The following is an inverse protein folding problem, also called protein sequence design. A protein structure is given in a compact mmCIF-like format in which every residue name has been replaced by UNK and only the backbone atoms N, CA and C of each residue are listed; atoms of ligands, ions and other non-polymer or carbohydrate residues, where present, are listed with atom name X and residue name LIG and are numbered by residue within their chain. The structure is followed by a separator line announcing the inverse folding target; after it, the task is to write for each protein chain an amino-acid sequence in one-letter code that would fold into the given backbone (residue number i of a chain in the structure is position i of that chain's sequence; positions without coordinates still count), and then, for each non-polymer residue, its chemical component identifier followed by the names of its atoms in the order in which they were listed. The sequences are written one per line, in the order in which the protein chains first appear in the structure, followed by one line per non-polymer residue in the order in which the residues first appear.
data_IF_567084285029
#
_entry.id   IF_567084285029
#
_cell.length_a   1.000
_cell.length_b   1.000
_cell.length_c   1.000
_cell.angle_alpha   90.00
_cell.angle_beta   90.00
_cell.angle_gamma   90.00
#
_symmetry.space_group_name_H-M   'P 1'
#
loop_
_entity.id
_entity.type
_entity.pdbx_description
1 polymer ?
#
# COMPACT_ATOMS: atom_id res chain seq x y z
N UNK A 1 4.72 -21.81 -0.40
CA UNK A 1 3.29 -20.97 -0.53
C UNK A 1 3.82 -19.37 0.16
N UNK A 2 2.80 -18.37 -0.79
CA UNK A 2 3.56 -17.11 0.07
C UNK A 2 2.17 -17.08 1.15
N UNK A 3 2.24 -16.17 1.92
CA UNK A 3 1.55 -15.90 3.40
C UNK A 3 2.54 -14.75 3.65
N UNK A 4 1.75 -13.60 4.08
CA UNK A 4 1.83 -12.42 4.62
C UNK A 4 2.28 -12.48 6.00
N UNK A 5 3.41 -11.31 6.29
CA UNK A 5 3.99 -10.97 7.39
C UNK A 5 2.87 -10.64 8.58
N UNK A 6 3.37 -11.28 9.79
CA UNK A 6 2.27 -11.24 10.68
C UNK A 6 2.06 -9.30 10.95
N UNK A 7 3.41 -8.93 11.13
CA UNK A 7 2.99 -7.59 11.19
C UNK A 7 2.72 -6.52 9.97
N UNK A 8 2.71 -7.12 8.79
CA UNK A 8 2.16 -6.45 7.55
C UNK A 8 0.82 -6.39 7.84
N UNK A 9 0.04 -8.05 7.99
CA UNK A 9 -1.21 -8.10 8.46
C UNK A 9 -1.79 -7.61 9.54
N UNK A 10 -0.88 -6.82 10.99
CA UNK A 10 -1.55 -6.31 12.02
C UNK A 10 -1.69 -4.83 11.82
N UNK A 11 -0.79 -3.85 10.96
CA UNK A 11 0.21 -2.80 10.85
C UNK A 11 -1.14 -2.51 9.36
N UNK A 12 -1.46 -3.11 8.76
CA UNK A 12 -2.44 -2.95 7.34
C UNK A 12 -3.32 -3.55 7.18
N UNK A 13 -4.63 -3.09 6.40
CA UNK A 13 -6.19 -3.57 6.01
C UNK A 13 -5.73 -3.71 4.66
N UNK A 14 -6.22 -4.99 4.15
CA UNK A 14 -6.27 -5.49 2.61
C UNK A 14 -7.11 -4.43 1.91
N UNK A 15 -6.66 -3.95 0.20
CA UNK A 15 -7.50 -3.06 -0.15
C UNK A 15 -8.36 -3.64 -1.28
N UNK A 16 -6.83 -4.67 -1.88
CA UNK A 16 -7.64 -5.90 -2.74
C UNK A 16 -6.22 -6.55 -3.04
N UNK A 17 -6.18 -7.40 -4.41
CA UNK A 17 -5.05 -8.01 -5.16
C UNK A 17 -4.87 -7.49 -6.25
N UNK A 18 -3.58 -7.19 -6.84
CA UNK A 18 -3.55 -6.95 -8.38
C UNK A 18 -2.73 -8.64 -8.46
N UNK A 19 -2.36 -8.40 -10.00
CA UNK A 19 -1.81 -9.59 -10.46
C UNK A 19 -0.69 -10.22 -9.64
N UNK A 20 0.18 -9.62 -9.36
CA UNK A 20 1.29 -9.98 -8.82
C UNK A 20 1.18 -9.68 -7.28
N UNK A 21 0.68 -8.64 -7.14
CA UNK A 21 0.76 -7.89 -5.38
C UNK A 21 -0.44 -7.76 -4.35
N UNK A 22 -0.36 -8.17 -3.73
CA UNK A 22 -1.20 -7.78 -2.48
C UNK A 22 -1.26 -6.09 -2.68
N UNK A 23 -2.86 -5.20 -2.54
CA UNK A 23 -2.55 -3.95 -2.20
C UNK A 23 -2.99 -4.02 -0.74
N UNK A 24 -2.15 -2.92 0.36
CA UNK A 24 -2.46 -2.81 0.82
C UNK A 24 -2.58 -1.32 1.99
N UNK A 25 -3.56 -0.66 2.69
CA UNK A 25 -3.55 0.34 3.34
C UNK A 25 -2.75 0.44 4.71
N UNK A 26 -1.80 0.87 5.01
CA UNK A 26 -1.08 0.93 6.54
C UNK A 26 -2.27 1.93 7.21
N UNK A 27 -2.47 1.08 8.53
CA UNK A 27 -3.34 1.43 9.71
C UNK A 27 -3.19 3.07 10.37
N UNK A 28 -2.30 4.14 9.24
CA UNK A 28 -1.78 5.12 9.89
C UNK A 28 -2.62 6.13 9.25
N UNK A 29 -3.63 6.99 9.56
CA UNK A 29 -4.48 7.96 8.88
C UNK A 29 -3.92 9.73 8.83
N UNK A 30 -2.51 9.62 9.28
CA UNK A 30 -1.49 10.30 9.09
C UNK A 30 -1.31 10.80 7.27
N UNK A 31 -1.15 10.13 7.01
CA UNK A 31 -1.01 9.66 6.07
C UNK A 31 -1.49 8.66 4.93
N UNK A 32 -2.14 9.25 3.40
CA UNK A 32 -2.68 7.86 2.59
C UNK A 32 -1.10 7.09 2.24
N UNK A 33 -1.25 6.22 3.27
CA UNK A 33 -0.19 5.17 3.40
C UNK A 33 -0.35 3.53 2.57
N UNK A 34 0.22 3.03 1.51
CA UNK A 34 -0.45 1.80 0.72
C UNK A 34 0.97 1.19 0.79
N UNK A 35 0.93 -0.21 0.83
CA UNK A 35 2.15 -0.74 0.31
C UNK A 35 1.31 -1.75 -0.88
N UNK A 36 2.70 -2.13 -1.70
CA UNK A 36 1.85 -3.57 -2.51
C UNK A 36 3.14 -4.30 -1.98
N UNK A 37 2.63 -5.77 -1.84
CA UNK A 37 3.50 -6.84 -1.12
C UNK A 37 3.59 -7.89 -2.46
N UNK A 38 4.56 -8.16 -3.07
CA UNK A 38 4.49 -9.33 -4.06
C UNK A 38 4.48 -11.02 -3.59
N UNK A 39 2.96 -11.42 -4.43
CA UNK A 39 2.77 -13.01 -3.83
C UNK A 39 4.04 -13.72 -4.02
N UNK A 40 4.81 -13.58 -3.58
CA UNK A 40 6.14 -14.41 -3.72
C UNK A 40 6.72 -14.78 -2.54
N UNK A 41 7.17 -16.10 -2.26
CA UNK A 41 7.33 -16.82 -0.86
C UNK A 41 8.99 -16.21 -1.02
N UNK A 42 9.68 -16.07 0.27
CA UNK A 42 10.85 -16.09 0.77
C UNK A 42 11.40 -14.59 -0.19
N UNK A 43 10.46 -13.64 -0.93
CA UNK A 43 11.28 -12.44 -1.30
C UNK A 43 11.51 -11.57 -0.47
N UNK A 44 13.04 -10.79 -0.06
CA UNK A 44 12.89 -9.98 0.04
C UNK A 44 13.44 -8.62 -0.40
N UNK A 45 14.20 -8.89 -1.47
CA UNK A 45 14.35 -7.21 -1.78
C UNK A 45 13.99 -7.60 -3.91
N UNK A 46 13.26 -7.04 -4.11
CA UNK A 46 13.89 -6.76 -5.85
C UNK A 46 14.24 -7.41 -6.89
N UNK A 47 15.68 -7.46 -6.21
CA UNK A 47 16.55 -8.23 -7.36
C UNK A 47 16.24 -9.44 -7.50
N UNK A 48 15.60 -10.13 -6.29
CA UNK A 48 15.18 -12.00 -6.18
C UNK A 48 13.81 -11.90 -6.77
N UNK A 49 12.80 -10.93 -7.30
CA UNK A 49 11.97 -11.05 -8.40
C UNK A 49 12.25 -11.42 -9.65
N UNK A 50 11.78 -12.83 -10.59
CA UNK A 50 12.05 -12.91 -11.88
C UNK A 50 12.42 -11.90 -12.73
N UNK A 51 12.57 -11.57 -13.77
CA UNK A 51 12.56 -10.81 -14.58
C UNK A 51 11.17 -10.32 -15.07
N UNK A 52 10.30 -10.81 -15.39
CA UNK A 52 8.84 -10.90 -15.39
C UNK A 52 7.96 -10.31 -13.83
N UNK A 53 8.67 -10.64 -13.25
CA UNK A 53 8.05 -10.10 -11.86
C UNK A 53 8.12 -8.86 -11.77
N UNK A 54 9.69 -8.42 -11.39
CA UNK A 54 10.07 -7.01 -11.82
C UNK A 54 9.25 -6.18 -12.29
N UNK A 55 9.28 -6.64 -13.66
CA UNK A 55 8.45 -5.88 -14.78
C UNK A 55 6.61 -5.26 -14.06
N UNK A 56 6.56 -6.63 -13.79
CA UNK A 56 4.82 -6.34 -12.63
C UNK A 56 4.57 -5.81 -11.80
N UNK A 57 5.41 -5.91 -11.09
CA UNK A 57 5.97 -4.99 -9.66
C UNK A 57 6.09 -3.73 -10.18
N UNK A 58 7.10 -3.06 -11.12
CA UNK A 58 6.78 -1.82 -11.23
C UNK A 58 5.81 -1.22 -12.46
N UNK A 59 5.29 -2.27 -12.80
CA UNK A 59 3.64 -1.60 -13.64
C UNK A 59 2.55 -1.24 -12.56
N UNK A 60 2.88 -2.18 -11.53
CA UNK A 60 1.63 -2.25 -10.60
C UNK A 60 1.75 -1.04 -9.53
N UNK A 61 2.86 -1.08 -9.72
CA UNK A 61 3.54 0.59 -8.70
C UNK A 61 3.08 1.94 -9.27
N UNK A 62 3.76 1.92 -10.58
CA UNK A 62 3.23 2.93 -11.73
C UNK A 62 1.51 3.67 -11.42
N UNK A 63 0.74 1.95 -11.96
CA UNK A 63 -0.71 2.19 -11.87
C UNK A 63 -1.13 2.55 -10.63
N UNK A 64 -0.51 2.19 -9.26
CA UNK A 64 -0.62 2.47 -8.28
C UNK A 64 -0.72 4.18 -7.71
N UNK A 65 0.71 4.52 -8.07
CA UNK A 65 0.69 5.64 -8.24
C UNK A 65 0.14 6.54 -8.92
N UNK A 66 -0.47 6.69 -10.03
CA UNK A 66 -1.20 7.52 -10.87
C UNK A 66 -2.66 8.06 -9.96
N UNK A 67 -2.95 6.24 -9.68
CA UNK A 67 -4.72 6.51 -8.91
C UNK A 67 -4.36 6.84 -7.27
N UNK A 68 -3.77 6.83 -6.46
CA UNK A 68 -3.34 7.63 -5.51
C UNK A 68 -3.07 9.54 -5.89
N UNK A 69 -2.54 9.86 -6.92
CA UNK A 69 -2.53 11.17 -7.35
C UNK A 69 -3.39 11.52 -7.90
N UNK A 70 -4.61 11.12 -8.15
CA UNK A 70 -5.87 11.50 -8.91
C UNK A 70 -7.13 11.15 -7.90
N UNK A 71 -6.69 10.34 -6.58
CA UNK A 71 -7.93 10.21 -5.24
C UNK A 71 -7.32 11.44 -4.12
N UNK A 72 -6.12 11.72 -4.10
CA UNK A 72 -6.10 12.34 -3.10
C UNK A 72 -5.49 13.92 -3.56
N UNK A 73 -4.75 14.04 -4.71
CA UNK A 73 -4.26 15.32 -5.53
C UNK A 73 -3.01 15.78 -4.57
N UNK A 74 -2.52 14.68 -4.14
CA UNK A 74 -1.01 14.77 -3.59
C UNK A 74 0.32 15.81 -4.15
N UNK A 75 0.59 16.50 -3.19
CA UNK A 75 1.89 17.61 -3.98
C UNK A 75 2.78 16.96 -4.51
N UNK A 76 3.20 15.61 -3.65
CA UNK A 76 4.47 14.64 -3.97
C UNK A 76 4.30 13.15 -3.87
N UNK A 77 4.86 12.07 -4.38
CA UNK A 77 4.87 10.78 -4.04
C UNK A 77 5.90 10.45 -3.39
N UNK A 78 6.21 9.38 -2.11
CA UNK A 78 7.16 9.22 -1.93
C UNK A 78 7.16 7.50 -1.71
N UNK A 79 7.95 7.05 -2.97
CA UNK A 79 8.12 5.17 -3.35
C UNK A 79 9.34 4.49 -2.55
N UNK A 80 9.22 3.52 -1.41
CA UNK A 80 10.48 2.99 -1.28
C UNK A 80 10.59 1.27 -0.88
N UNK A 81 11.22 1.17 -1.42
CA UNK A 81 11.76 -0.59 -0.63
C UNK A 81 12.46 -0.50 0.43
N UNK A 82 11.94 -0.59 1.54
CA UNK A 82 12.71 -0.68 3.19
C UNK A 82 12.11 -1.95 3.43
N UNK A 83 13.36 -2.42 4.32
CA UNK A 83 12.44 -3.75 4.34
C UNK A 83 13.68 -4.19 6.31
N UNK A 84 14.03 -3.34 7.18
CA UNK A 84 14.78 -3.65 8.21
C UNK A 84 14.49 -4.24 8.86
N UNK A 85 13.13 -3.94 9.64
CA UNK A 85 12.16 -4.58 10.50
C UNK A 85 11.72 -5.90 10.01
N UNK A 86 10.50 -5.78 8.86
CA UNK A 86 9.92 -6.61 8.32
C UNK A 86 10.62 -7.20 6.72
N UNK A 87 11.24 -8.31 6.72
CA UNK A 87 12.27 -9.21 5.80
C UNK A 87 11.26 -8.87 4.43
N UNK A 88 9.99 -9.35 4.53
CA UNK A 88 9.39 -9.65 3.19
C UNK A 88 9.01 -8.51 2.66
N UNK A 89 9.37 -8.54 1.05
CA UNK A 89 9.56 -7.21 0.09
C UNK A 89 8.05 -6.71 0.28
N UNK A 90 8.22 -5.49 0.47
CA UNK A 90 7.17 -4.66 0.63
C UNK A 90 7.25 -3.21 -0.16
N UNK A 91 6.75 -2.82 -1.12
CA UNK A 91 6.86 -1.42 -1.86
C UNK A 91 5.81 -0.17 -0.78
N UNK A 92 6.68 0.67 -0.52
CA UNK A 92 6.20 1.59 0.28
C UNK A 92 5.45 2.63 -1.10
N UNK A 93 4.07 3.29 -1.09
CA UNK A 93 3.53 4.72 -1.57
C UNK A 93 2.92 5.39 -0.84
N UNK A 94 3.21 6.52 -0.82
CA UNK A 94 2.84 7.50 0.21
C UNK A 94 2.50 8.96 -0.35
N UNK A 95 1.03 9.59 -0.36
CA UNK A 95 0.48 10.34 -0.88
C UNK A 95 1.34 11.57 0.50
N UNK A 96 2.14 12.54 -0.33
CA UNK A 96 2.79 13.69 0.73
C UNK A 96 1.94 14.76 0.10
N UNK A 97 2.17 15.76 1.29
CA UNK A 97 2.10 16.92 1.13
C UNK A 97 2.44 18.39 2.11
N UNK A 98 2.45 19.16 1.15
CA UNK A 98 3.45 20.65 1.81
C UNK A 98 2.92 20.78 3.45
N UNK A 99 1.69 20.88 4.01
CA UNK A 99 1.65 21.03 5.21
C UNK A 99 1.09 19.73 6.14
N UNK A 100 2.06 18.42 5.88
CA UNK A 100 1.68 17.35 6.06
C UNK A 100 3.08 17.38 7.69
N UNK A 101 2.20 16.33 8.45
CA UNK A 101 3.02 16.10 9.89
C UNK A 101 4.81 16.22 9.78
N UNK A 102 5.11 15.60 8.23
CA UNK A 102 6.62 15.57 8.30
C UNK A 102 7.02 15.99 7.06
N UNK A 103 6.64 16.86 6.57
CA UNK A 103 7.04 17.35 5.27
C UNK A 103 8.58 18.73 5.34
N UNK A 104 9.84 18.51 5.21
CA UNK A 104 9.85 18.20 4.03
C UNK A 104 10.25 16.53 4.16
N UNK A 105 10.40 16.01 5.33
CA UNK A 105 11.66 14.70 5.92
C UNK A 105 10.86 13.56 5.11
N UNK A 106 11.29 12.50 5.61
CA UNK A 106 10.62 11.10 5.41
C UNK A 106 9.84 10.73 6.71
N UNK A 107 8.64 10.11 6.05
CA UNK A 107 7.61 9.65 7.33
C UNK A 107 7.93 8.74 8.52
N UNK A 108 9.02 7.74 7.97
CA UNK A 108 9.42 6.23 8.69
C UNK A 108 9.90 7.00 9.26
N UNK A 109 9.33 6.58 10.98
CA UNK A 109 9.98 6.21 12.15
C UNK A 109 9.56 7.83 13.27
N UNK A 110 9.20 8.66 12.23
CA UNK A 110 9.54 9.97 12.76
C UNK A 110 7.93 10.59 14.07
N UNK A 111 6.51 9.77 13.44
CA UNK A 111 5.31 9.48 14.11
C UNK A 111 4.76 8.42 14.81
N UNK A 112 4.43 8.19 16.11
CA UNK A 112 3.65 7.32 16.25
C UNK A 112 2.33 6.97 15.85
N UNK A 113 1.94 5.73 14.99
CA UNK A 113 1.05 5.38 13.88
C UNK A 113 -0.59 5.99 14.64
N UNK A 114 -1.59 6.47 13.86
CA UNK A 114 -2.81 7.08 14.54
C UNK A 114 -4.01 5.97 13.61
N UNK A 115 -4.48 5.06 14.31
CA UNK A 115 -5.62 4.63 13.29
C UNK A 115 -6.45 5.11 12.37
N UNK A 116 -7.04 4.58 11.36
CA UNK A 116 -8.38 5.29 11.15
C UNK A 116 -9.55 4.51 11.88
N UNK A 117 -10.51 5.64 11.58
CA UNK A 117 -11.80 5.49 12.03
C UNK A 117 -12.01 4.95 10.91
N UNK A 118 -13.70 3.80 11.37
CA UNK A 118 -14.06 2.90 9.90
C UNK A 118 -14.34 3.82 9.16
N UNK A 119 -14.78 5.31 9.20
CA UNK A 119 -15.88 6.23 8.45
C UNK A 119 -14.39 6.33 7.23
N UNK A 120 -12.96 7.02 8.08
CA UNK A 120 -12.02 7.18 7.10
C UNK A 120 -11.57 6.07 6.36
N UNK A 121 -11.46 4.97 6.98
CA UNK A 121 -10.96 3.96 6.39
C UNK A 121 -11.94 3.35 5.03
N UNK A 122 -13.35 3.08 5.28
CA UNK A 122 -14.47 3.13 4.04
C UNK A 122 -14.21 4.04 2.78
N UNK A 123 -14.00 5.08 3.40
CA UNK A 123 -13.99 6.40 2.50
C UNK A 123 -12.56 5.90 1.46
N UNK A 124 -11.45 5.93 2.21
CA UNK A 124 -9.86 5.98 1.80
C UNK A 124 -10.35 4.53 0.81
N UNK A 125 -10.78 3.26 1.02
CA UNK A 125 -11.01 1.65 0.70
C UNK A 125 -11.87 2.03 -0.80
N UNK A 126 -12.70 3.07 -0.62
CA UNK A 126 -14.01 2.99 -1.87
C UNK A 126 -13.28 3.49 -3.18
N UNK A 127 -12.69 4.97 -2.54
CA UNK A 127 -12.22 5.84 -3.54
C UNK A 127 -10.68 5.30 -4.65
N UNK A 128 -9.68 4.34 -3.88
CA UNK A 128 -9.06 3.44 -4.72
C UNK A 128 -9.37 1.98 -5.29
N UNK A 129 -10.39 1.78 -4.61
CA UNK A 129 -11.19 0.41 -5.36
C UNK A 129 -11.37 0.68 -6.76
N UNK A 130 -12.39 2.24 -6.79
CA UNK A 130 -12.88 2.84 -7.99
C UNK A 130 -11.97 2.64 -8.63
N UNK A 131 -10.92 3.50 -8.71
CA UNK A 131 -9.72 3.72 -9.71
C UNK A 131 -9.06 2.63 -10.32
N UNK A 132 -9.26 1.56 -9.34
CA UNK A 132 -8.54 0.34 -9.92
C UNK A 132 -9.75 -0.83 -10.08
N UNK A 133 -10.63 -0.12 -10.58
CA UNK A 133 -11.57 -1.56 -10.67
C UNK A 133 -10.87 -2.81 -11.72
N UNK A 134 -10.56 -1.92 -12.84
CA UNK A 134 -10.09 -2.98 -13.53
C UNK A 134 -9.07 -4.25 -13.51
N UNK A 135 -8.35 -3.78 -12.41
CA UNK A 135 -6.90 -4.27 -12.51
C UNK A 135 -7.05 -4.94 -11.07
N UNK A 136 -7.90 -4.64 -9.69
CA UNK A 136 -8.23 -5.34 -8.67
C UNK A 136 -8.85 -6.03 -8.60
N UNK A 137 -8.76 -7.22 -7.44
CA UNK A 137 -9.72 -8.08 -7.52
C UNK A 137 -9.59 -8.09 -5.66
N UNK A 138 -10.94 -7.80 -5.72
CA UNK A 138 -11.70 -7.83 -3.87
C UNK A 138 -11.67 -9.09 -3.58
N UNK A 139 -11.59 -9.67 -2.29
CA UNK A 139 -12.57 -11.48 -2.41
C UNK A 139 -13.40 -10.76 -0.95
N UNK A 140 -14.41 -11.38 -1.13
CA UNK A 140 -15.35 -11.30 -0.20
C UNK A 140 -15.33 -11.21 1.08
N UNK A 141 -14.05 -12.57 1.28
CA UNK A 141 -13.98 -12.62 2.54
C UNK A 141 -13.44 -12.35 3.46
N UNK A 142 -13.42 -11.06 3.84
CA UNK A 142 -13.43 -9.78 4.68
C UNK A 142 -14.59 -8.85 4.91
N UNK A 143 -15.89 -10.15 5.56
CA UNK A 143 -17.03 -9.43 5.88
C UNK A 143 -16.63 -8.17 6.74
N UNK A 144 -17.76 -7.26 6.97
CA UNK A 144 -17.69 -5.96 7.26
C UNK A 144 -16.88 -4.47 6.90
N UNK A 145 -17.43 -3.37 6.33
CA UNK A 145 -18.16 -3.04 6.08
C UNK A 145 -19.03 -2.78 4.94
N UNK A 146 -20.45 -3.47 4.28
CA UNK A 146 -21.30 -2.50 3.62
C UNK A 146 -21.80 -1.58 4.35
N UNK A 147 -21.99 -0.53 3.93
CA UNK A 147 -22.28 0.96 3.81
C UNK A 147 -24.13 0.81 4.86
#
# INVERSE_FOLDING_TARGET
MFQLDERLMNDSVLVGQLSLCELRVINDCQFPWFILVPKRAGVKEIYQLSEDDRSTLMAESCLLAEAIHDSFSADKLNIAAIGNKVTQLHLHHVARFEDDACWPEPIWGKKSPIPYTDSELANILQKVRTLLEDHLHVSEASGELYY
#
